data_IF_365800856839
#
_entry.id   IF_365800856839
#
_cell.length_a   1.000
_cell.length_b   1.000
_cell.length_c   1.000
_cell.angle_alpha   90.00
_cell.angle_beta   90.00
_cell.angle_gamma   90.00
#
_symmetry.space_group_name_H-M   'P 1'
#
loop_
_entity.id
_entity.type
_entity.pdbx_description
1 polymer ?
#
# COMPACT_ATOMS: atom_id res chain seq x y z
N UNK A 1 2.01 1.98 3.47
CA UNK A 1 2.41 1.88 2.16
C UNK A 1 2.18 3.55 1.17
N UNK A 2 3.89 3.65 0.34
CA UNK A 2 3.60 4.73 -0.40
C UNK A 2 2.18 4.64 -1.71
N UNK A 3 1.51 5.73 -1.91
CA UNK A 3 0.55 5.76 -2.72
C UNK A 3 1.41 5.82 -3.95
N UNK A 4 0.39 6.21 -5.32
CA UNK A 4 0.95 6.18 -6.88
C UNK A 4 1.27 7.84 -6.89
N UNK A 5 0.68 8.92 -6.23
CA UNK A 5 1.27 9.95 -6.20
C UNK A 5 2.50 10.02 -5.27
N UNK A 6 2.87 9.62 -4.51
CA UNK A 6 4.04 9.68 -3.52
C UNK A 6 5.50 9.29 -4.79
N UNK A 7 4.96 7.88 -4.97
CA UNK A 7 5.77 7.48 -6.27
C UNK A 7 6.21 8.64 -7.05
N UNK A 8 5.06 9.33 -7.68
CA UNK A 8 6.01 10.33 -8.81
C UNK A 8 6.48 11.13 -8.12
N UNK A 9 6.20 11.82 -7.08
CA UNK A 9 6.49 12.65 -6.14
C UNK A 9 8.36 12.47 -6.23
N UNK A 10 8.61 11.02 -5.52
CA UNK A 10 9.94 10.91 -5.50
C UNK A 10 10.31 10.41 -6.53
N UNK A 11 10.26 9.94 -7.75
CA UNK A 11 10.60 10.27 -9.58
C UNK A 11 11.04 11.50 -9.68
N UNK A 12 10.15 12.57 -9.30
CA UNK A 12 10.06 13.65 -9.58
C UNK A 12 11.54 14.75 -8.57
N UNK A 13 11.40 13.91 -7.38
CA UNK A 13 12.87 14.53 -6.86
C UNK A 13 13.73 13.96 -6.27
N UNK A 14 13.95 12.91 -7.62
CA UNK A 14 15.37 12.03 -7.76
C UNK A 14 15.75 11.28 -6.53
N UNK A 15 14.41 11.41 -5.69
CA UNK A 15 14.60 10.27 -4.77
C UNK A 15 14.43 8.70 -5.16
N UNK A 16 13.95 8.43 -6.17
CA UNK A 16 13.98 7.12 -7.06
C UNK A 16 14.30 7.14 -8.26
N UNK A 17 14.53 6.41 -8.70
CA UNK A 17 15.25 6.19 -9.91
C UNK A 17 14.03 6.01 -10.74
N UNK A 18 14.29 6.16 -12.23
CA UNK A 18 13.36 6.69 -13.51
C UNK A 18 13.15 4.98 -13.86
N UNK A 19 11.82 4.91 -13.79
CA UNK A 19 11.13 3.21 -13.81
C UNK A 19 11.53 3.00 -15.54
N UNK A 20 11.47 2.06 -15.86
CA UNK A 20 11.55 1.26 -16.89
C UNK A 20 10.36 1.37 -17.64
N UNK A 21 10.61 1.69 -19.05
CA UNK A 21 9.63 1.57 -20.32
C UNK A 21 8.76 2.96 -20.51
N UNK A 22 8.94 3.18 -21.96
CA UNK A 22 8.46 4.00 -22.38
C UNK A 22 6.80 4.20 -23.09
N UNK A 23 6.52 5.04 -22.34
CA UNK A 23 5.41 5.49 -22.18
C UNK A 23 4.01 5.05 -21.21
N UNK A 24 3.07 4.93 -21.17
CA UNK A 24 1.86 4.67 -20.75
C UNK A 24 2.06 3.10 -19.15
N UNK A 25 3.06 2.42 -19.65
CA UNK A 25 3.24 1.49 -18.61
C UNK A 25 4.42 1.37 -17.92
N UNK A 26 4.59 2.09 -16.73
CA UNK A 26 5.84 2.77 -15.83
C UNK A 26 6.15 1.13 -15.10
N UNK A 27 7.41 0.26 -15.69
CA UNK A 27 7.22 -0.67 -15.03
C UNK A 27 8.49 -0.16 -13.91
N UNK A 28 8.35 -0.86 -11.96
CA UNK A 28 9.12 -0.47 -11.19
C UNK A 28 9.56 -1.88 -11.09
N UNK A 29 10.84 -2.01 -11.45
CA UNK A 29 12.24 -3.44 -10.68
C UNK A 29 12.11 -3.23 -9.01
N UNK A 30 12.85 -4.14 -8.82
CA UNK A 30 13.25 -4.61 -7.29
C UNK A 30 14.11 -3.19 -7.09
N UNK A 31 15.10 -2.75 -7.48
CA UNK A 31 15.93 -1.44 -6.93
C UNK A 31 14.49 -0.36 -6.57
N UNK A 32 13.76 -0.28 -7.62
CA UNK A 32 12.86 0.82 -7.22
C UNK A 32 12.17 0.38 -5.58
N UNK A 33 11.93 -0.85 -5.51
CA UNK A 33 10.97 -1.47 -4.18
C UNK A 33 12.17 -1.18 -3.06
N UNK A 34 13.61 -1.23 -3.51
CA UNK A 34 14.77 -1.14 -2.36
C UNK A 34 14.56 0.26 -1.98
N UNK A 35 14.61 1.10 -2.66
CA UNK A 35 14.65 2.93 -2.78
C UNK A 35 13.43 3.05 -1.79
N UNK A 36 12.36 3.03 -2.11
CA UNK A 36 10.90 3.24 -1.51
C UNK A 36 11.03 2.69 0.07
N UNK A 37 11.65 1.36 0.23
CA UNK A 37 12.00 0.84 1.01
C UNK A 37 12.84 1.62 2.39
N UNK A 38 13.43 1.84 1.81
CA UNK A 38 14.65 2.89 2.47
C UNK A 38 14.06 4.21 2.66
N UNK A 39 13.76 4.82 1.75
CA UNK A 39 12.64 6.22 1.80
C UNK A 39 11.79 5.97 2.79
N UNK A 40 11.09 5.35 3.46
CA UNK A 40 10.10 5.01 4.39
C UNK A 40 10.51 4.41 5.50
N UNK A 41 11.77 3.93 5.25
CA UNK A 41 12.43 3.12 7.08
C UNK A 41 12.82 4.53 7.42
N UNK A 42 13.61 6.11 6.41
CA UNK A 42 14.12 7.01 7.29
C UNK A 42 13.13 8.03 7.77
N UNK A 43 11.94 7.61 6.80
CA UNK A 43 10.78 9.17 7.18
C UNK A 43 10.27 8.67 8.78
N UNK A 44 10.55 7.00 9.08
CA UNK A 44 9.38 6.57 10.11
C UNK A 44 11.01 7.31 11.04
N UNK A 45 12.10 7.26 11.27
CA UNK A 45 13.15 7.51 11.96
C UNK A 45 13.18 8.66 12.26
N UNK A 46 12.31 9.73 11.72
CA UNK A 46 12.43 11.09 11.31
C UNK A 46 12.98 12.05 10.72
N UNK A 47 14.02 10.89 9.62
CA UNK A 47 15.07 11.90 8.54
C UNK A 47 14.15 12.85 7.91
N UNK A 48 14.69 13.66 7.61
CA UNK A 48 14.18 15.10 6.31
C UNK A 48 14.08 14.16 4.92
N UNK A 49 13.52 14.64 3.82
CA UNK A 49 13.84 14.18 2.60
C UNK A 49 14.84 14.84 2.12
N UNK A 50 15.82 15.88 2.56
CA UNK A 50 16.95 15.99 1.60
C UNK A 50 18.01 15.27 2.33
N UNK A 51 18.25 14.87 3.60
CA UNK A 51 18.75 14.11 4.40
C UNK A 51 18.72 12.74 4.22
N UNK A 52 18.02 12.08 3.25
CA UNK A 52 17.26 11.11 2.39
C UNK A 52 17.86 11.32 1.58
N UNK A 53 17.77 12.26 0.84
CA UNK A 53 18.30 12.75 -0.68
C UNK A 53 19.90 12.40 -1.03
N UNK A 54 20.49 13.26 -0.10
CA UNK A 54 21.74 12.52 -0.09
C UNK A 54 22.22 11.22 0.04
N UNK A 55 21.91 10.52 1.51
CA UNK A 55 21.99 9.26 1.48
C UNK A 55 22.00 8.38 0.58
N UNK A 56 20.49 8.75 -0.55
CA UNK A 56 20.43 7.87 -1.76
C UNK A 56 21.21 7.96 -3.13
N UNK A 57 21.96 9.14 -2.94
CA UNK A 57 22.85 9.40 -3.85
C UNK A 57 24.28 8.53 -3.83
N UNK A 58 24.55 8.55 -2.03
CA UNK A 58 26.16 7.92 -1.67
C UNK A 58 25.87 6.65 -1.61
N UNK A 59 24.98 5.79 -1.99
CA UNK A 59 24.74 3.86 -1.63
C UNK A 59 24.71 3.38 -2.78
N UNK A 60 25.12 2.56 -3.30
CA UNK A 60 25.06 1.18 -4.87
C UNK A 60 23.71 0.03 -3.88
N UNK A 61 23.38 -0.35 -5.39
CA UNK A 61 22.35 -1.16 -4.82
C UNK A 61 22.59 -2.52 -3.90
N UNK A 62 23.41 -3.20 -3.98
CA UNK A 62 23.91 -4.35 -2.66
C UNK A 62 23.78 -3.52 -1.22
N UNK A 63 24.31 -2.49 -1.23
CA UNK A 63 24.51 -1.31 0.33
C UNK A 63 23.33 -1.21 0.43
N UNK A 64 22.35 -0.77 -0.21
CA UNK A 64 20.57 -0.26 -0.38
C UNK A 64 19.69 -1.42 0.18
N UNK A 65 20.31 -2.42 -0.02
CA UNK A 65 19.61 -4.14 -0.13
C UNK A 65 20.44 -4.36 1.84
N UNK A 66 21.22 -4.63 2.18
CA UNK A 66 21.85 -4.91 2.85
C UNK A 66 21.14 -3.86 3.91
N UNK A 67 21.17 -2.41 4.32
CA UNK A 67 20.85 -1.89 5.10
C UNK A 67 19.38 -1.84 5.52
N UNK A 68 18.39 -1.89 4.10
CA UNK A 68 16.74 -2.27 4.14
C UNK A 68 16.61 -3.77 4.98
N UNK A 69 17.67 -4.64 4.82
CA UNK A 69 17.52 -6.04 5.24
C UNK A 69 18.00 -6.14 6.96
N UNK A 70 19.01 -4.92 7.45
CA UNK A 70 19.34 -4.77 8.34
C UNK A 70 18.13 -4.04 9.43
N UNK A 71 17.43 -3.21 8.70
CA UNK A 71 16.57 -2.01 9.49
C UNK A 71 15.73 -2.87 10.01
N UNK A 72 14.86 -3.86 8.99
CA UNK A 72 13.61 -4.85 8.99
C UNK A 72 14.19 -5.97 9.57
N UNK A 73 15.27 -7.04 10.12
CA UNK A 73 15.44 -7.36 10.91
C UNK A 73 15.17 -7.36 11.90
N UNK A 74 14.74 -6.46 12.70
CA UNK A 74 14.16 -6.47 14.27
C UNK A 74 12.93 -6.82 14.29
N UNK A 75 11.93 -6.49 13.29
CA UNK A 75 10.59 -5.80 13.28
C UNK A 75 10.16 -7.64 12.54
N UNK A 76 10.87 -8.38 12.21
CA UNK A 76 10.73 -9.79 11.30
C UNK A 76 10.80 -10.55 12.44
N UNK A 77 12.10 -10.78 13.65
CA UNK A 77 11.96 -11.39 14.61
C UNK A 77 11.46 -11.28 15.51
N UNK A 78 10.59 -9.93 15.55
CA UNK A 78 9.31 -9.69 16.70
C UNK A 78 8.18 -10.10 16.02
N UNK A 79 7.75 -10.17 14.77
CA UNK A 79 6.70 -10.55 14.55
C UNK A 79 6.53 -11.73 14.20
N UNK A 80 7.74 -13.17 14.56
CA UNK A 80 7.84 -14.61 13.85
C UNK A 80 7.45 -15.11 15.75
N UNK A 81 7.34 -14.13 16.60
CA UNK A 81 7.10 -14.51 18.04
C UNK A 81 5.22 -14.07 18.26
N UNK A 82 4.93 -13.45 17.86
CA UNK A 82 3.92 -12.65 17.81
C UNK A 82 2.71 -12.90 17.05
N UNK A 83 1.74 -13.63 17.19
CA UNK A 83 0.68 -14.29 16.62
C UNK A 83 -0.41 -13.29 16.90
N UNK A 84 -1.05 -12.43 16.32
CA UNK A 84 -2.51 -11.71 16.68
C UNK A 84 -1.93 -10.21 17.44
N UNK A 85 -1.35 -9.28 17.15
CA UNK A 85 -2.18 -8.15 17.86
C UNK A 85 -2.09 -6.82 16.72
N UNK A 86 -3.87 -6.72 16.19
CA UNK A 86 -4.07 -5.84 15.01
C UNK A 86 -2.49 -4.21 15.52
N UNK A 87 -1.90 -4.28 14.13
CA UNK A 87 -1.34 -3.18 13.75
C UNK A 87 -2.29 -2.32 12.92
N UNK A 88 -3.12 -1.16 13.20
CA UNK A 88 -3.69 -0.14 12.84
C UNK A 88 -2.75 0.31 11.44
N UNK A 89 -1.92 0.09 11.07
CA UNK A 89 -0.92 1.03 10.48
C UNK A 89 -0.31 -0.09 8.99
N UNK A 90 -0.75 -2.00 9.21
CA UNK A 90 -0.71 -2.68 8.25
C UNK A 90 -1.33 -1.83 7.03
N UNK A 91 -1.21 -1.93 5.89
CA UNK A 91 -1.79 -1.30 4.55
C UNK A 91 -3.37 -2.18 4.38
N UNK A 92 -4.01 -1.07 4.62
CA UNK A 92 -5.32 -1.21 4.55
C UNK A 92 -5.67 -2.32 3.55
N UNK A 93 -5.78 -3.26 3.35
CA UNK A 93 -6.26 -4.09 2.22
C UNK A 93 -7.87 -3.70 1.77
N UNK A 94 -8.03 -3.24 0.91
CA UNK A 94 -9.68 -3.48 0.43
C UNK A 94 -10.29 -4.26 -0.33
N UNK A 95 -11.23 -4.72 0.28
CA UNK A 95 -12.35 -5.75 -0.51
C UNK A 95 -13.42 -4.93 -1.22
N UNK A 96 -13.06 -5.57 -2.95
CA UNK A 96 -14.17 -5.29 -3.71
C UNK A 96 -15.51 -6.27 -3.89
N UNK A 97 -16.92 -5.20 -3.76
CA UNK A 97 -17.78 -6.67 -3.66
C UNK A 97 -18.74 -5.87 -4.57
N UNK A 98 -19.05 -6.85 -5.74
CA UNK A 98 -19.70 -6.47 -6.72
C UNK A 98 -21.80 -6.80 -6.10
N UNK A 99 -22.50 -5.66 -6.24
CA UNK A 99 -23.34 -5.93 -5.68
C UNK A 99 -24.54 -6.01 -6.64
N UNK A 100 -24.86 -5.08 -7.48
CA UNK A 100 -25.31 -5.22 -8.89
C UNK A 100 -24.66 -4.22 -10.05
N UNK A 101 -25.34 -4.03 -11.11
CA UNK A 101 -25.21 -3.56 -12.47
C UNK A 101 -24.66 -2.22 -12.00
N UNK A 102 -23.61 -1.78 -12.47
CA UNK A 102 -23.03 -0.23 -12.11
C UNK A 102 -22.54 -0.07 -10.54
N UNK A 103 -22.67 -0.90 -9.73
CA UNK A 103 -23.00 -0.49 -8.10
C UNK A 103 -22.08 -1.84 -7.08
N UNK A 104 -20.86 -1.22 -6.45
CA UNK A 104 -19.72 -1.50 -5.70
C UNK A 104 -19.89 -1.33 -4.49
N UNK A 105 -19.19 -2.23 -3.44
CA UNK A 105 -19.20 -1.89 -2.05
C UNK A 105 -17.41 -1.61 -1.67
N UNK A 106 -17.07 -0.96 -1.34
CA UNK A 106 -15.22 -1.53 -0.74
C UNK A 106 -15.49 -1.38 0.36
N UNK A 107 -14.91 -1.94 0.91
CA UNK A 107 -14.60 -2.43 2.55
C UNK A 107 -13.61 -2.83 2.99
N UNK A 108 -12.54 -2.45 4.19
CA UNK A 108 -10.90 -2.45 4.26
C UNK A 108 -11.41 -3.46 5.29
N UNK A 109 -10.66 -4.76 5.12
CA UNK A 109 -9.83 -5.67 5.63
C UNK A 109 -9.64 -5.61 6.80
N UNK A 110 -10.08 -6.63 7.85
CA UNK A 110 -9.87 -6.14 9.62
C UNK A 110 -10.60 -5.43 10.35
N UNK A 111 -11.59 -4.68 9.53
CA UNK A 111 -12.55 -3.59 9.98
C UNK A 111 -13.72 -4.64 10.32
N UNK A 112 -14.43 -4.21 12.14
CA UNK A 112 -15.53 -4.74 12.19
C UNK A 112 -16.50 -5.28 10.65
N UNK A 113 -16.76 -4.04 9.75
CA UNK A 113 -17.36 -4.18 8.42
C UNK A 113 -17.16 -5.20 7.81
N UNK A 114 -15.97 -6.04 7.80
CA UNK A 114 -15.35 -6.46 6.80
C UNK A 114 -15.68 -8.11 7.23
N UNK A 115 -16.77 -8.56 8.09
CA UNK A 115 -17.23 -9.95 8.98
C UNK A 115 -18.02 -10.25 7.18
N UNK A 116 -17.82 -11.45 7.20
CA UNK A 116 -18.97 -12.38 5.72
C UNK A 116 -20.11 -12.01 6.29
N UNK A 117 -20.85 -12.05 6.72
CA UNK A 117 -22.39 -12.34 7.71
C UNK A 117 -22.79 -10.78 7.31
N UNK A 118 -21.86 -10.24 7.51
CA UNK A 118 -22.86 -8.33 7.50
C UNK A 118 -22.47 -7.74 6.32
N UNK A 119 -21.19 -8.34 5.39
CA UNK A 119 -20.74 -8.14 3.50
C UNK A 119 -22.27 -8.35 2.82
N UNK A 120 -23.00 -9.76 3.30
CA UNK A 120 -23.92 -10.34 2.76
C UNK A 120 -24.68 -9.51 2.86
N UNK A 121 -25.32 -9.56 4.62
CA UNK A 121 -26.27 -8.61 4.54
C UNK A 121 -26.72 -7.05 4.07
N UNK A 122 -25.18 -6.58 3.73
CA UNK A 122 -25.18 -5.15 3.29
C UNK A 122 -25.55 -5.28 1.35
N UNK A 123 -24.53 -6.23 1.40
CA UNK A 123 -25.17 -6.51 -0.05
C UNK A 123 -26.39 -6.88 -0.58
N UNK A 124 -26.88 -7.81 -0.35
CA UNK A 124 -28.52 -8.21 -0.72
C UNK A 124 -29.15 -6.53 0.54
N UNK A 125 -28.90 -5.99 1.29
CA UNK A 125 -30.10 -4.92 1.62
C UNK A 125 -29.95 -3.95 0.29
N UNK A 126 -28.66 -3.71 -0.25
CA UNK A 126 -27.84 -2.34 -1.31
C UNK A 126 -28.91 -2.86 -2.38
N UNK A 127 -29.11 -4.62 -3.25
CA UNK A 127 -29.25 -5.12 -4.33
C UNK A 127 -30.78 -4.59 -4.17
N UNK A 128 -31.28 -5.47 -2.81
CA UNK A 128 -32.72 -5.26 -3.08
C UNK A 128 -33.56 -3.86 -3.06
N UNK A 129 -32.49 -2.64 -2.59
CA UNK A 129 -33.15 -1.79 -2.74
C UNK A 129 -33.15 -0.68 -4.17
N UNK A 130 -31.96 -1.74 -5.02
CA UNK A 130 -31.53 -0.80 -6.68
C UNK A 130 -33.22 -1.55 -6.94
N UNK A 131 -32.85 -3.14 -6.99
CA UNK A 131 -34.31 -3.57 -7.83
C UNK A 131 -35.62 -3.17 -7.20
N UNK A 132 -35.54 -1.96 -6.06
CA UNK A 132 -36.97 -1.37 -5.59
C UNK A 132 -36.94 -0.12 -6.81
N UNK A 133 -35.86 -0.02 -7.05
CA UNK A 133 -35.75 1.79 -7.55
C UNK A 133 -35.79 1.47 -9.03
N UNK A 134 -35.58 0.16 -9.69
CA UNK A 134 -35.71 0.15 -11.39
C UNK A 134 -37.55 -0.54 -11.37
N UNK A 135 -37.99 -1.18 -10.61
CA UNK A 135 -39.66 -0.92 -10.74
C UNK A 135 -40.36 -0.01 -10.86
N UNK A 136 -39.62 1.47 -10.55
CA UNK A 136 -40.34 2.32 -10.59
C UNK A 136 -40.11 3.71 -11.38
N UNK A 137 -39.23 3.26 -12.62
CA UNK A 137 -38.91 4.11 -13.91
C UNK A 137 -39.82 3.65 -15.02
#
# INVERSE_FOLDING_TARGET
MPSARAVRFYVANNLLDRPEGAGTAATYGYRHLLQLLAIKIRQREGQTLEAIKKEMREVTGDSLERRVAQSLAPALFLQTGSASTKSDDSVASWRRIPVADGVEVHVRDGSPGASDDLLLAIREGVRAALGRADMRG
#
